data_IF_802201013594
#
_entry.id   IF_802201013594
#
_cell.length_a   1.000
_cell.length_b   1.000
_cell.length_c   1.000
_cell.angle_alpha   90.00
_cell.angle_beta   90.00
_cell.angle_gamma   90.00
#
_symmetry.space_group_name_H-M   'P 1'
#
loop_
_entity.id
_entity.type
_entity.pdbx_description
1 polymer ?
#
# COMPACT_ATOMS: atom_id res chain seq x y z
N UNK A 1 12.20 41.89 -41.86
CA UNK A 1 10.58 41.37 -41.59
C UNK A 1 10.68 40.00 -41.26
N UNK A 2 10.86 39.37 -42.40
CA UNK A 2 10.65 37.97 -42.45
C UNK A 2 11.37 36.99 -41.76
N UNK A 3 12.76 37.41 -41.31
CA UNK A 3 13.77 36.58 -40.02
C UNK A 3 13.05 36.67 -39.05
N UNK A 4 12.62 37.85 -38.55
CA UNK A 4 11.93 38.22 -37.42
C UNK A 4 10.64 37.48 -37.05
N UNK A 5 9.70 36.90 -38.45
CA UNK A 5 8.37 36.37 -37.90
C UNK A 5 9.00 35.00 -38.23
N UNK A 6 9.73 34.52 -39.04
CA UNK A 6 10.23 33.35 -38.78
C UNK A 6 11.04 32.80 -37.17
N UNK A 7 11.36 33.86 -36.34
CA UNK A 7 12.05 33.28 -34.90
C UNK A 7 10.87 33.72 -34.08
N UNK A 8 10.12 34.25 -34.57
CA UNK A 8 8.41 34.27 -33.60
C UNK A 8 7.47 32.87 -33.46
N UNK A 9 7.37 32.54 -34.56
CA UNK A 9 6.80 30.94 -34.89
C UNK A 9 7.35 30.03 -34.52
N UNK A 10 8.96 30.54 -34.43
CA UNK A 10 10.16 29.08 -33.84
C UNK A 10 9.27 29.09 -32.61
N UNK A 11 9.65 30.17 -31.51
CA UNK A 11 10.13 30.42 -30.59
C UNK A 11 8.12 29.94 -29.79
N UNK A 12 7.00 30.51 -30.37
CA UNK A 12 5.77 30.19 -30.04
C UNK A 12 5.69 28.38 -30.39
N UNK A 13 6.59 27.73 -31.42
CA UNK A 13 6.22 26.44 -31.34
C UNK A 13 6.73 25.52 -30.28
N UNK A 14 8.10 26.31 -29.89
CA UNK A 14 8.63 25.74 -28.95
C UNK A 14 8.32 25.98 -27.16
N UNK A 15 7.18 26.80 -27.02
CA UNK A 15 6.53 26.92 -25.87
C UNK A 15 5.46 26.21 -26.17
N UNK A 16 4.99 26.11 -26.84
CA UNK A 16 3.71 25.33 -27.33
C UNK A 16 4.02 23.90 -27.15
N UNK A 17 4.86 23.26 -27.57
CA UNK A 17 5.70 22.13 -27.36
C UNK A 17 5.86 21.94 -25.58
N UNK A 18 6.39 22.82 -25.03
CA UNK A 18 6.88 22.61 -23.69
C UNK A 18 6.05 22.84 -22.66
N UNK A 19 4.79 23.28 -23.36
CA UNK A 19 3.48 23.29 -22.35
C UNK A 19 2.22 21.71 -22.64
N UNK A 20 2.90 21.28 -23.92
CA UNK A 20 2.19 19.81 -24.36
C UNK A 20 2.86 18.82 -23.31
N UNK A 21 4.07 18.75 -23.11
CA UNK A 21 4.91 17.27 -22.32
C UNK A 21 5.09 17.83 -21.39
N UNK A 22 4.23 18.50 -20.52
CA UNK A 22 4.39 18.85 -18.57
C UNK A 22 2.98 19.01 -17.62
N UNK A 23 2.33 18.09 -18.23
CA UNK A 23 1.37 17.91 -16.94
C UNK A 23 0.63 16.62 -17.41
N UNK A 24 1.35 15.44 -16.91
CA UNK A 24 0.95 14.18 -16.37
C UNK A 24 1.69 14.23 -15.36
N UNK A 25 1.06 15.43 -13.99
CA UNK A 25 1.39 15.09 -13.17
C UNK A 25 0.92 13.62 -12.31
N UNK A 26 1.42 12.84 -12.35
CA UNK A 26 0.64 11.31 -11.36
C UNK A 26 0.66 11.49 -10.27
N UNK A 27 -0.33 11.80 -9.48
CA UNK A 27 -0.54 11.86 -7.72
C UNK A 27 -0.37 10.39 -7.50
N UNK A 28 0.82 9.85 -7.14
CA UNK A 28 1.19 8.73 -6.39
C UNK A 28 1.30 8.99 -5.33
N UNK A 29 0.52 8.54 -3.80
CA UNK A 29 0.75 8.02 -2.57
C UNK A 29 1.59 7.23 -2.15
N UNK A 30 2.77 7.24 -1.95
CA UNK A 30 3.46 6.01 -1.80
C UNK A 30 3.83 6.14 0.70
N UNK A 31 3.10 5.37 1.21
CA UNK A 31 3.11 5.22 2.36
C UNK A 31 3.81 3.97 2.79
N UNK A 32 5.15 5.03 3.04
CA UNK A 32 6.03 4.52 3.19
C UNK A 32 6.42 5.71 4.53
N UNK A 33 5.80 5.63 5.90
CA UNK A 33 6.05 6.52 6.98
C UNK A 33 6.65 7.61 7.30
N UNK A 34 6.57 8.57 6.44
CA UNK A 34 6.92 10.31 6.55
C UNK A 34 5.72 11.36 6.07
N UNK A 35 5.11 12.10 6.76
CA UNK A 35 4.68 12.94 5.96
C UNK A 35 4.44 13.91 5.04
N UNK A 36 3.98 13.61 4.02
CA UNK A 36 3.70 13.98 2.72
C UNK A 36 2.31 14.44 2.65
N UNK A 37 1.98 15.73 2.56
CA UNK A 37 1.00 16.95 2.48
C UNK A 37 0.81 17.04 0.77
N UNK A 38 0.05 16.47 -0.03
CA UNK A 38 -0.11 17.31 -1.66
C UNK A 38 -1.29 18.20 -1.34
N UNK A 39 -0.61 19.77 -1.83
CA UNK A 39 -1.83 20.66 -1.55
C UNK A 39 -1.99 20.66 -3.27
N UNK A 40 -2.88 20.36 -3.93
CA UNK A 40 -4.09 20.23 -4.97
C UNK A 40 -4.80 19.02 -5.57
N UNK A 41 -5.48 19.34 -5.56
CA UNK A 41 -6.33 17.36 -5.37
C UNK A 41 -5.17 16.41 -4.65
N UNK A 42 -5.85 16.88 -3.50
CA UNK A 42 -5.14 15.33 -2.44
C UNK A 42 -5.29 14.44 -2.13
N UNK A 43 -4.35 13.77 -2.99
CA UNK A 43 -4.79 11.93 -2.07
C UNK A 43 -4.15 11.77 -1.25
N UNK A 44 -4.85 11.33 -0.14
CA UNK A 44 -4.49 11.11 1.05
C UNK A 44 -4.75 9.90 1.73
N UNK A 45 -3.99 8.97 2.19
CA UNK A 45 -4.70 7.52 2.68
C UNK A 45 -4.29 8.10 4.18
N UNK A 46 -5.04 7.69 5.06
CA UNK A 46 -5.16 8.00 6.45
C UNK A 46 -5.51 6.36 6.96
N UNK A 47 -4.98 5.85 8.15
CA UNK A 47 -5.43 5.28 9.30
C UNK A 47 -6.51 5.78 10.23
N UNK A 48 -7.78 6.02 10.37
CA UNK A 48 -8.00 6.30 11.51
C UNK A 48 -8.04 6.05 13.09
N UNK A 49 -7.02 6.55 13.56
CA UNK A 49 -7.04 6.45 15.26
C UNK A 49 -5.51 7.48 15.78
N UNK A 50 -5.22 7.19 14.66
CA UNK A 50 -4.01 8.00 15.33
C UNK A 50 -2.73 9.01 14.39
N UNK A 51 -3.44 9.98 13.21
CA UNK A 51 -3.02 10.74 12.83
C UNK A 51 -1.46 10.59 11.93
N UNK A 52 -1.58 8.98 11.76
CA UNK A 52 -0.22 8.37 10.93
C UNK A 52 -0.58 7.23 10.20
N UNK A 53 -0.48 7.49 8.62
CA UNK A 53 -0.12 6.74 7.55
C UNK A 53 -1.30 5.35 7.43
N UNK A 54 -1.64 4.49 6.62
CA UNK A 54 -1.60 3.13 6.37
C UNK A 54 -1.02 2.42 6.09
N UNK A 55 -0.29 2.24 7.09
CA UNK A 55 0.47 0.93 7.46
C UNK A 55 0.00 0.08 8.38
N UNK A 56 -0.47 -0.79 8.07
CA UNK A 56 -1.31 -1.73 9.01
C UNK A 56 -0.48 -2.53 9.57
N UNK A 57 -0.54 -2.48 11.14
CA UNK A 57 0.70 -3.36 12.12
C UNK A 57 -0.21 -4.55 12.56
N UNK A 58 0.33 -5.62 11.89
CA UNK A 58 0.04 -6.90 12.79
C UNK A 58 0.99 -7.69 13.73
N UNK A 59 0.61 -7.66 14.77
CA UNK A 59 1.43 -7.86 15.93
C UNK A 59 1.29 -9.41 16.17
N UNK A 60 1.64 -10.55 15.90
CA UNK A 60 1.55 -12.00 15.96
C UNK A 60 2.35 -12.38 17.22
N UNK A 61 1.68 -12.72 18.27
CA UNK A 61 2.02 -13.63 19.28
C UNK A 61 1.40 -14.76 20.11
N UNK A 62 2.34 -15.60 20.27
CA UNK A 62 1.32 -17.08 21.12
C UNK A 62 0.34 -17.60 20.27
N UNK A 63 0.95 -17.73 19.16
CA UNK A 63 0.11 -18.74 18.46
C UNK A 63 0.96 -20.30 18.54
N UNK A 64 0.78 -21.35 17.67
CA UNK A 64 0.89 -22.44 18.19
C UNK A 64 0.00 -23.04 16.02
N UNK A 65 0.50 -23.93 15.95
CA UNK A 65 0.23 -24.50 14.95
C UNK A 65 -1.16 -25.18 15.04
N UNK A 66 -1.54 -24.56 13.39
CA UNK A 66 -3.13 -24.70 13.13
C UNK A 66 -4.33 -23.38 13.47
N UNK A 67 -3.28 -22.71 14.38
CA UNK A 67 -4.13 -21.30 14.96
C UNK A 67 -4.47 -20.32 13.89
N UNK A 68 -5.16 -19.80 13.93
CA UNK A 68 -6.39 -17.99 12.94
C UNK A 68 -6.54 -17.58 14.16
N UNK A 69 -5.85 -16.51 13.36
CA UNK A 69 -6.30 -15.19 13.94
C UNK A 69 -6.84 -14.32 12.57
N UNK A 70 -7.80 -12.87 13.56
CA UNK A 70 -7.98 -11.72 12.69
C UNK A 70 -7.80 -10.60 13.14
N UNK A 71 -7.84 -9.66 11.97
CA UNK A 71 -7.12 -8.15 12.27
C UNK A 71 -8.02 -7.33 11.67
N UNK A 72 -8.28 -6.48 11.61
CA UNK A 72 -9.28 -5.52 10.72
C UNK A 72 -7.83 -4.13 10.44
N UNK A 73 -7.99 -3.86 9.22
CA UNK A 73 -6.95 -2.41 9.14
C UNK A 73 -8.25 -1.66 8.08
N UNK A 74 -8.31 -0.53 8.51
CA UNK A 74 -9.00 0.51 7.94
C UNK A 74 -7.81 1.86 6.96
N UNK A 75 -8.58 1.82 5.98
CA UNK A 75 -7.77 2.61 4.99
C UNK A 75 -8.89 4.08 4.67
N UNK A 76 -8.26 5.38 5.00
CA UNK A 76 -9.28 6.26 4.90
C UNK A 76 -8.87 6.76 3.85
N UNK A 77 -9.90 7.83 3.15
CA UNK A 77 -9.76 8.82 1.93
C UNK A 77 -9.54 10.22 2.41
N UNK A 78 -8.68 10.53 2.98
CA UNK A 78 -8.69 12.40 3.85
C UNK A 78 -9.07 13.01 2.56
N UNK A 79 -8.33 12.74 1.08
CA UNK A 79 -8.51 13.61 0.33
C UNK A 79 -9.26 14.13 -0.57
N UNK A 80 -9.46 15.05 -1.19
CA UNK A 80 -10.51 15.59 -2.23
C UNK A 80 -11.00 14.44 -3.57
N UNK A 81 -9.89 13.45 -3.95
CA UNK A 81 -10.28 12.83 -5.34
C UNK A 81 -10.20 11.20 -4.66
N UNK A 82 -11.22 10.49 -5.63
CA UNK A 82 -11.39 8.94 -5.44
C UNK A 82 -10.03 8.52 -5.98
N UNK A 83 -9.53 7.26 -4.85
CA UNK A 83 -8.47 6.42 -5.40
C UNK A 83 -8.80 4.82 -5.69
N UNK A 84 -8.39 4.37 -6.00
CA UNK A 84 -7.39 2.89 -6.05
C UNK A 84 -6.29 2.70 -5.56
N UNK A 85 -6.68 1.87 -4.22
CA UNK A 85 -5.66 1.16 -3.62
C UNK A 85 -4.95 -0.49 -3.75
N UNK A 86 -3.67 -0.47 -3.33
CA UNK A 86 -3.34 -1.85 -3.50
C UNK A 86 -2.37 -1.69 -2.24
N UNK A 87 -2.09 -2.94 -1.85
CA UNK A 87 -1.00 -3.53 -1.02
C UNK A 87 0.47 -4.06 -1.67
N UNK A 88 1.37 -3.43 -1.86
CA UNK A 88 2.66 -3.81 -2.66
C UNK A 88 3.37 -4.62 -1.56
N UNK A 89 3.03 -4.83 -0.36
CA UNK A 89 4.29 -5.82 0.22
C UNK A 89 3.68 -6.17 1.36
N UNK A 90 4.00 -7.04 2.28
CA UNK A 90 4.02 -7.28 4.32
C UNK A 90 5.64 -7.31 4.17
N UNK A 91 5.90 -6.62 5.07
CA UNK A 91 7.78 -6.20 5.45
C UNK A 91 7.59 -6.62 7.39
N UNK A 92 8.38 -7.78 7.32
CA UNK A 92 9.08 -7.86 9.07
C UNK A 92 9.52 -6.41 9.80
N UNK A 93 8.74 -5.78 10.42
CA UNK A 93 9.31 -5.19 11.06
C UNK A 93 10.10 -5.39 12.46
N UNK A 94 9.97 -6.18 13.19
CA UNK A 94 10.21 -6.79 14.58
C UNK A 94 10.08 -8.43 14.23
N UNK A 95 10.85 -9.13 15.06
CA UNK A 95 10.96 -11.09 15.34
C UNK A 95 11.21 -10.88 16.65
N UNK A 96 10.36 -12.01 17.60
CA UNK A 96 10.57 -12.17 18.52
C UNK A 96 12.43 -12.82 18.76
N UNK A 97 12.36 -13.69 17.34
CA UNK A 97 13.45 -14.53 17.42
C UNK A 97 14.22 -13.77 16.17
N UNK A 98 15.82 -14.03 16.09
CA UNK A 98 16.97 -13.32 15.15
C UNK A 98 16.58 -13.98 13.57
N UNK A 99 15.50 -14.94 13.72
CA UNK A 99 15.35 -15.32 11.86
C UNK A 99 14.48 -15.21 11.43
N UNK A 100 13.51 -14.26 11.94
CA UNK A 100 12.15 -14.20 11.33
C UNK A 100 11.14 -15.49 11.17
N UNK A 101 11.76 -16.76 11.91
CA UNK A 101 10.75 -17.96 11.47
C UNK A 101 9.52 -17.44 11.00
N UNK A 102 8.40 -16.61 11.61
CA UNK A 102 7.11 -16.54 11.55
C UNK A 102 7.06 -15.84 9.92
N UNK A 103 7.96 -15.43 9.21
CA UNK A 103 8.02 -14.48 8.02
C UNK A 103 8.54 -15.46 6.90
N UNK A 104 9.66 -15.61 7.32
CA UNK A 104 10.54 -16.55 6.33
C UNK A 104 10.79 -17.85 6.39
N UNK A 105 10.15 -18.67 7.15
CA UNK A 105 9.93 -19.94 7.77
C UNK A 105 9.62 -20.64 6.20
N UNK A 106 9.64 -22.37 6.35
CA UNK A 106 8.95 -23.03 6.18
C UNK A 106 8.29 -24.01 7.03
N UNK A 107 7.18 -23.88 7.44
CA UNK A 107 6.24 -22.97 6.45
C UNK A 107 6.42 -21.83 7.66
N UNK A 108 5.77 -21.02 6.66
CA UNK A 108 5.70 -19.11 7.34
C UNK A 108 4.74 -18.89 7.64
N UNK A 109 3.63 -17.85 8.01
CA UNK A 109 2.57 -17.30 8.49
C UNK A 109 1.88 -17.45 7.22
N UNK A 110 0.49 -17.48 7.05
CA UNK A 110 -0.22 -17.45 5.86
C UNK A 110 -1.39 -16.31 5.94
N UNK A 111 -1.83 -15.37 5.26
CA UNK A 111 -2.62 -14.61 5.30
C UNK A 111 -3.59 -14.24 4.05
N UNK A 112 -5.16 -13.97 4.62
CA UNK A 112 -6.11 -14.15 3.21
C UNK A 112 -6.60 -13.20 3.46
N UNK A 113 -7.47 -12.59 2.57
CA UNK A 113 -8.19 -11.53 2.70
C UNK A 113 -10.07 -11.92 2.40
N UNK A 114 -9.89 -13.34 2.51
CA UNK A 114 -11.89 -14.02 1.85
C UNK A 114 -11.78 -15.21 2.71
N UNK A 115 -10.55 -15.84 3.16
CA UNK A 115 -10.40 -16.64 4.07
C UNK A 115 -10.68 -18.25 2.95
N UNK A 116 -10.42 -17.91 1.76
CA UNK A 116 -10.32 -18.67 0.43
C UNK A 116 -9.41 -19.00 0.20
N UNK A 117 -8.54 -17.87 -0.17
CA UNK A 117 -6.91 -18.17 -0.98
C UNK A 117 -5.90 -17.19 -0.05
N UNK A 118 -5.22 -18.43 0.38
CA UNK A 118 -3.88 -18.21 1.41
C UNK A 118 -2.28 -17.66 0.77
N UNK A 119 -1.79 -17.17 1.25
CA UNK A 119 -0.70 -16.70 0.56
C UNK A 119 0.58 -16.66 2.02
N UNK A 120 1.58 -16.97 1.62
CA UNK A 120 2.71 -16.37 2.64
C UNK A 120 3.02 -15.43 2.43
N UNK A 121 3.33 -15.05 3.78
CA UNK A 121 2.94 -13.50 4.19
C UNK A 121 4.30 -13.15 3.75
N UNK A 122 5.80 -13.65 2.88
CA UNK A 122 6.72 -13.11 2.63
C UNK A 122 6.42 -12.83 1.69
N UNK A 123 5.14 -13.60 0.35
CA UNK A 123 5.22 -13.93 -0.55
C UNK A 123 4.03 -12.77 -1.55
N UNK A 124 2.99 -12.53 -0.55
CA UNK A 124 1.93 -11.63 -1.24
C UNK A 124 2.63 -10.31 -1.48
N UNK A 125 2.33 -10.01 -2.62
CA UNK A 125 2.36 -8.57 -3.35
C UNK A 125 1.20 -8.25 -4.31
N UNK A 126 1.45 -7.00 -4.65
CA UNK A 126 0.05 -6.00 -5.64
C UNK A 126 -1.22 -6.66 -5.58
N UNK A 127 -1.64 -6.81 -4.38
CA UNK A 127 -3.13 -6.99 -3.83
C UNK A 127 -3.94 -6.32 -3.92
N UNK A 128 -4.79 -5.84 -5.05
CA UNK A 128 -5.34 -4.97 -4.78
C UNK A 128 -7.11 -5.13 -4.44
N UNK A 129 -7.41 -3.84 -3.48
CA UNK A 129 -8.56 -3.49 -3.27
C UNK A 129 -9.87 -2.37 -3.67
N UNK A 130 -9.75 -2.52 -4.75
CA UNK A 130 -10.26 -1.55 -5.38
C UNK A 130 -9.98 0.10 -4.57
N UNK A 131 -11.24 0.39 -5.45
CA UNK A 131 -11.32 1.92 -4.58
C UNK A 131 -12.44 2.53 -3.35
N UNK A 132 -11.61 3.89 -3.08
CA UNK A 132 -12.29 4.59 -1.73
C UNK A 132 -12.92 5.98 -2.96
N UNK A 133 -14.39 6.06 -2.82
CA UNK A 133 -14.51 7.23 -3.38
C UNK A 133 -14.68 8.39 -1.88
N UNK A 134 -14.62 9.77 -1.95
CA UNK A 134 -14.39 10.74 -1.25
C UNK A 134 -15.77 10.17 -0.55
N UNK A 135 -17.16 10.25 -1.06
CA UNK A 135 -18.38 9.78 -0.66
C UNK A 135 -18.88 8.62 0.55
N UNK A 136 -17.79 7.78 0.50
CA UNK A 136 -17.10 6.30 1.30
C UNK A 136 -16.20 6.89 2.50
N UNK A 137 -15.40 7.79 2.28
CA UNK A 137 -14.24 8.33 3.25
C UNK A 137 -13.67 7.18 3.51
N UNK A 138 -13.89 5.70 3.99
CA UNK A 138 -13.27 4.57 4.07
C UNK A 138 -13.54 3.47 3.92
N UNK A 139 -12.45 2.59 3.61
CA UNK A 139 -12.96 0.70 3.75
C UNK A 139 -11.98 -0.03 5.05
N UNK A 140 -12.99 -0.79 5.50
CA UNK A 140 -12.31 -1.90 6.23
C UNK A 140 -11.76 -3.15 5.76
N UNK A 141 -10.69 -3.61 5.57
CA UNK A 141 -9.48 -4.70 5.36
C UNK A 141 -9.42 -5.83 6.42
N UNK A 142 -10.43 -6.92 6.33
CA UNK A 142 -10.07 -8.13 7.06
C UNK A 142 -8.83 -8.70 6.75
N UNK A 143 -7.92 -9.18 7.26
CA UNK A 143 -6.70 -9.87 7.36
C UNK A 143 -6.89 -10.98 8.50
N UNK A 144 -7.01 -12.12 7.26
CA UNK A 144 -6.85 -13.65 8.26
C UNK A 144 -5.68 -13.82 8.08
N UNK A 145 -5.10 -14.54 9.47
CA UNK A 145 -3.87 -15.12 9.29
C UNK A 145 -3.77 -16.29 9.92
N UNK A 146 -3.11 -17.18 9.65
CA UNK A 146 -2.61 -18.56 10.09
C UNK A 146 -1.04 -19.20 10.25
N UNK A 147 -0.91 -19.75 11.38
CA UNK A 147 0.41 -20.22 11.71
C UNK A 147 -0.10 -22.24 10.83
N UNK A 148 0.69 -22.11 9.46
CA UNK A 148 -0.20 -23.56 9.00
C UNK A 148 0.19 -24.99 10.15
N UNK A 149 -0.83 -26.08 10.22
CA UNK A 149 -0.39 -26.79 10.75
C UNK A 149 0.84 -28.02 11.20
N UNK A 150 1.50 -27.84 9.99
CA UNK A 150 2.55 -28.82 9.47
C UNK A 150 3.58 -28.01 10.42
N UNK A 151 3.47 -26.46 10.73
CA UNK A 151 4.79 -26.20 11.91
C UNK A 151 4.71 -26.69 12.96
N UNK A 152 5.91 -27.23 12.87
CA UNK A 152 6.85 -28.18 14.11
C UNK A 152 6.70 -26.64 15.58
N UNK A 153 7.74 -27.52 16.58
CA UNK A 153 7.57 -26.89 17.85
C UNK A 153 8.25 -25.82 18.08
N UNK A 154 9.52 -25.45 16.64
CA UNK A 154 10.23 -24.57 16.92
C UNK A 154 9.58 -23.21 16.76
N UNK A 155 8.45 -22.92 16.30
CA UNK A 155 7.41 -22.17 16.05
C UNK A 155 6.60 -21.33 17.22
N UNK A 156 7.06 -22.70 18.69
CA UNK A 156 6.18 -22.36 20.17
C UNK A 156 6.97 -20.70 20.37
N UNK A 157 5.94 -20.28 21.10
CA UNK A 157 6.48 -18.42 21.82
C UNK A 157 7.08 -18.01 20.85
N UNK A 158 7.01 -17.81 19.64
CA UNK A 158 7.73 -16.71 18.45
C UNK A 158 6.87 -15.82 18.33
N UNK A 159 7.01 -14.76 17.77
CA UNK A 159 6.52 -13.30 17.48
C UNK A 159 6.84 -12.83 16.80
N UNK A 160 6.22 -11.90 15.80
CA UNK A 160 6.29 -10.97 14.83
C UNK A 160 5.75 -10.12 14.98
N UNK A 161 6.44 -8.83 14.54
CA UNK A 161 5.58 -7.61 13.93
C UNK A 161 5.89 -7.36 12.61
N UNK A 162 4.24 -7.30 11.78
CA UNK A 162 4.13 -7.37 10.28
C UNK A 162 3.61 -5.96 9.99
N UNK A 163 4.35 -5.38 9.00
CA UNK A 163 4.21 -4.36 8.52
C UNK A 163 3.45 -4.51 7.24
N UNK A 164 1.80 -4.25 6.92
CA UNK A 164 1.46 -3.99 5.65
C UNK A 164 1.54 -2.57 4.98
N UNK A 165 1.75 -2.47 3.47
CA UNK A 165 2.39 -1.36 2.93
C UNK A 165 1.36 -1.55 1.86
N UNK A 166 0.80 -0.10 2.02
CA UNK A 166 -0.18 0.48 0.58
C UNK A 166 -0.17 1.04 0.04
N UNK A 167 -0.13 1.19 -1.73
CA UNK A 167 0.07 2.04 -2.01
C UNK A 167 -1.66 2.84 -3.15
N UNK A 168 -1.50 3.71 -3.01
CA UNK A 168 -3.14 4.40 -4.11
C UNK A 168 -2.59 5.31 -5.05
N UNK A 169 -3.85 5.41 -6.05
CA UNK A 169 -3.69 6.16 -7.00
C UNK A 169 -4.53 7.18 -7.53
N UNK A 170 -5.19 8.18 -8.42
CA UNK A 170 -6.25 7.94 -8.61
C UNK A 170 -7.15 7.04 -9.65
N UNK A 171 -8.02 7.12 -9.21
CA UNK A 171 -9.13 6.31 -10.04
C UNK A 171 -8.79 6.58 -10.99
N UNK A 172 -8.59 7.73 -12.36
CA UNK A 172 -8.13 7.71 -13.56
C UNK A 172 -7.33 7.35 -14.18
N UNK A 173 -6.28 7.03 -12.97
CA UNK A 173 -4.97 6.58 -13.74
C UNK A 173 -4.56 5.08 -14.05
N UNK A 174 -4.37 4.89 -15.22
CA UNK A 174 -4.32 3.58 -15.67
C UNK A 174 -3.79 2.35 -15.68
N UNK A 175 -2.54 3.00 -14.96
CA UNK A 175 -0.75 2.27 -14.39
C UNK A 175 -0.89 2.79 -12.59
N UNK A 176 -0.44 2.03 -12.20
CA UNK A 176 0.28 2.02 -10.59
C UNK A 176 1.49 2.57 -11.21
N UNK A 177 1.85 3.83 -11.38
CA UNK A 177 3.21 4.35 -11.20
C UNK A 177 4.15 4.43 -10.19
N UNK A 178 5.26 3.95 -9.48
CA UNK A 178 5.90 4.44 -8.61
C UNK A 178 6.59 5.80 -9.09
#
# INVERSE_FOLDING_TARGET
LKKRLILIVTLIGLLAFGIGMGTYAWFTSSVVSTDNVFKTGTLEIKNPGNGVFATGILDVKNIYPGWVGEKSITIENAGTLDFKFKLVNITLKSSGDNNGILYNGNPSLEISFDKQKWYRVSEIKDYEFGQITTDQGKKTINVYYKLPSDAGNSYQGKSATLEFNFVATQVENTSWSE
#
